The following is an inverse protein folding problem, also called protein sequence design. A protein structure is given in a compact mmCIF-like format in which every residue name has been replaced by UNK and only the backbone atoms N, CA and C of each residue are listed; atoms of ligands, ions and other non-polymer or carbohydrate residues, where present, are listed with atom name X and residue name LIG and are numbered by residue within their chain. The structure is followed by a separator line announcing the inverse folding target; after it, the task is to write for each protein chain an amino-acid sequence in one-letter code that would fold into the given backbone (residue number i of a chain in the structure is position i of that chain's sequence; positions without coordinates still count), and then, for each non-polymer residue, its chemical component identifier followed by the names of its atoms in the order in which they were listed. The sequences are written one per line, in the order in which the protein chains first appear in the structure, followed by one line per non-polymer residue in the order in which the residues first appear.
data_IF_903562061857
#
_entry.id   IF_903562061857
#
_cell.length_a   1.000
_cell.length_b   1.000
_cell.length_c   1.000
_cell.angle_alpha   90.00
_cell.angle_beta   90.00
_cell.angle_gamma   90.00
#
_symmetry.space_group_name_H-M   'P 1'
#
loop_
_entity.id
_entity.type
_entity.pdbx_description
1 polymer ?
#
# COMPACT_ATOMS: atom_id res chain seq x y z
N UNK A 1 -2.68 -1.29 -7.63
CA UNK A 1 -0.90 -1.04 -8.42
C UNK A 1 0.01 -1.33 -8.20
N UNK A 2 0.13 -2.13 -8.57
CA UNK A 2 1.06 -3.27 -8.64
C UNK A 2 2.90 -3.00 -8.19
N UNK A 3 3.18 -1.81 -8.48
CA UNK A 3 4.16 -1.17 -7.97
C UNK A 3 4.96 -1.52 -6.17
N UNK A 4 3.60 -0.80 -5.67
CA UNK A 4 3.82 -1.28 -4.41
C UNK A 4 4.50 -2.82 -4.17
N UNK A 5 3.11 -3.72 -4.72
CA UNK A 5 3.71 -4.84 -4.71
C UNK A 5 5.08 -5.75 -5.13
N UNK A 6 5.20 -5.35 -6.03
CA UNK A 6 6.55 -5.85 -6.80
C UNK A 6 8.12 -5.73 -6.15
N UNK A 7 7.76 -4.24 -5.60
CA UNK A 7 8.86 -3.42 -4.09
C UNK A 7 8.77 -4.50 -3.26
N UNK A 8 7.78 -4.51 -1.83
CA UNK A 8 7.72 -5.19 -1.52
C UNK A 8 8.09 -7.21 -1.51
N UNK A 9 7.80 -7.74 -2.82
CA UNK A 9 8.21 -8.48 -3.21
C UNK A 9 9.41 -8.91 -3.55
N UNK A 10 9.89 -8.09 -4.27
CA UNK A 10 11.28 -8.21 -4.29
C UNK A 10 12.18 -7.84 -3.27
N UNK A 11 11.77 -7.23 -2.05
CA UNK A 11 12.91 -7.07 -0.66
C UNK A 11 11.99 -7.79 0.60
N UNK A 12 10.95 -9.02 0.45
CA UNK A 12 11.21 -9.77 1.34
C UNK A 12 11.33 -11.63 0.77
N UNK A 13 11.49 -11.71 -0.45
CA UNK A 13 11.37 -13.12 -1.00
C UNK A 13 13.00 -13.20 -1.24
N UNK A 14 13.69 -14.30 -0.99
CA UNK A 14 15.18 -14.21 -1.57
C UNK A 14 15.37 -14.48 -2.67
N UNK A 15 14.46 -15.54 -2.61
CA UNK A 15 14.29 -15.87 -4.53
C UNK A 15 15.19 -14.88 -5.60
N UNK A 16 13.73 -13.66 -5.26
CA UNK A 16 13.78 -12.74 -5.78
C UNK A 16 15.06 -11.61 -5.32
N UNK A 17 16.41 -12.36 -4.76
CA UNK A 17 17.10 -11.28 -4.91
C UNK A 17 18.04 -10.68 -5.88
N UNK A 18 17.87 -11.44 -6.54
CA UNK A 18 18.85 -11.18 -7.44
C UNK A 18 17.95 -10.54 -8.77
N UNK A 19 16.87 -9.89 -8.78
CA UNK A 19 16.18 -8.98 -9.63
C UNK A 19 15.73 -7.50 -8.99
N UNK A 20 16.36 -7.51 -7.22
CA UNK A 20 16.43 -6.62 -6.35
C UNK A 20 17.56 -5.33 -6.60
N UNK A 21 18.11 -5.59 -8.24
CA UNK A 21 19.12 -4.03 -8.05
C UNK A 21 18.46 -2.82 -7.56
N UNK A 22 19.80 -2.10 -7.10
CA UNK A 22 20.20 -0.61 -6.24
C UNK A 22 19.13 -0.07 -7.35
N UNK A 23 19.37 0.28 -8.65
CA UNK A 23 18.73 0.73 -9.48
C UNK A 23 17.11 0.79 -9.62
N UNK A 24 16.78 -0.86 -9.78
CA UNK A 24 15.07 -1.01 -9.75
C UNK A 24 14.31 -0.82 -8.51
N UNK A 25 15.07 -0.84 -7.61
CA UNK A 25 14.71 -0.86 -6.33
C UNK A 25 14.15 0.49 -5.76
N UNK A 26 15.50 1.69 -6.62
CA UNK A 26 15.08 3.37 -6.50
C UNK A 26 14.27 3.72 -6.97
N UNK A 27 13.92 3.04 -8.41
CA UNK A 27 12.47 3.56 -9.73
C UNK A 27 11.48 3.23 -8.92
N UNK A 28 11.13 1.88 -8.51
CA UNK A 28 10.22 1.44 -7.94
C UNK A 28 9.38 2.20 -6.52
N UNK A 29 10.54 2.96 -5.53
CA UNK A 29 10.59 3.22 -4.58
C UNK A 29 9.47 4.98 -5.04
N UNK A 30 9.95 5.97 -5.92
CA UNK A 30 9.92 7.00 -6.43
C UNK A 30 8.63 6.67 -7.16
N UNK A 31 8.51 5.44 -8.10
CA UNK A 31 7.13 5.42 -8.75
C UNK A 31 5.91 5.04 -7.71
N UNK A 32 6.10 4.25 -6.65
CA UNK A 32 5.33 4.10 -5.27
C UNK A 32 5.01 4.92 -4.43
N UNK A 33 5.73 5.95 -4.32
CA UNK A 33 5.52 7.25 -3.87
C UNK A 33 4.52 8.13 -4.81
N UNK A 34 4.81 8.17 -5.77
CA UNK A 34 3.91 8.86 -6.73
C UNK A 34 2.42 8.40 -6.48
N UNK A 35 2.44 6.79 -6.86
CA UNK A 35 0.88 6.31 -6.90
C UNK A 35 0.31 6.58 -4.96
N UNK A 36 0.92 6.18 -4.27
CA UNK A 36 0.88 6.37 -3.11
C UNK A 36 0.19 7.99 -2.83
N UNK A 37 1.09 8.99 -3.26
CA UNK A 37 0.34 10.16 -3.70
C UNK A 37 -0.80 10.32 -4.09
N UNK A 38 -1.25 9.64 -5.29
CA UNK A 38 -2.65 9.95 -6.16
C UNK A 38 -3.14 9.53 -5.31
N UNK A 39 -2.96 8.52 -3.94
CA UNK A 39 -4.07 7.65 -3.56
C UNK A 39 -4.73 8.86 -2.44
N UNK A 40 -3.23 8.95 -1.71
CA UNK A 40 -3.79 10.07 -0.63
C UNK A 40 -4.34 11.61 -1.42
N UNK A 41 -4.20 12.00 -2.38
CA UNK A 41 -5.26 12.84 -2.94
C UNK A 41 -6.61 12.49 -3.45
N UNK A 42 -6.97 11.06 -4.06
CA UNK A 42 -8.08 11.13 -4.23
C UNK A 42 -9.18 10.32 -2.53
N UNK A 43 -8.34 10.24 -1.56
CA UNK A 43 -8.80 10.14 -0.22
C UNK A 43 -9.80 11.53 0.55
N UNK A 44 -8.89 12.59 -0.67
CA UNK A 44 -9.24 14.11 0.05
C UNK A 44 -11.00 14.46 0.75
N UNK A 45 -11.31 14.60 1.59
CA UNK A 45 -12.82 14.68 1.76
C UNK A 45 -13.61 13.54 2.01
N UNK A 46 -12.92 12.63 1.71
CA UNK A 46 -13.66 11.01 1.43
C UNK A 46 -13.08 9.23 2.39
N UNK A 47 -13.67 8.85 2.84
CA UNK A 47 -13.42 7.94 3.30
C UNK A 47 -13.20 6.65 2.59
N UNK A 48 -13.40 6.59 1.60
CA UNK A 48 -13.18 5.35 0.76
C UNK A 48 -12.96 5.92 -0.70
N UNK A 49 -12.48 4.68 -1.10
CA UNK A 49 -12.41 5.13 -2.88
C UNK A 49 -13.33 5.34 -4.01
N UNK A 50 -14.83 4.47 -3.58
CA UNK A 50 -15.62 4.43 -4.30
C UNK A 50 -16.94 4.87 -4.10
N UNK A 51 -16.87 6.19 -3.25
CA UNK A 51 -18.24 7.06 -2.57
C UNK A 51 -18.43 6.64 -0.70
N UNK A 52 -19.62 6.36 -0.27
CA UNK A 52 -19.84 6.60 1.17
C UNK A 52 -19.35 5.37 1.87
N UNK A 53 -19.13 4.03 1.19
CA UNK A 53 -18.90 2.82 1.49
C UNK A 53 -18.08 2.31 1.36
N UNK A 54 -17.08 1.27 2.08
CA UNK A 54 -16.03 0.36 1.34
C UNK A 54 -16.81 -0.51 0.28
N UNK A 55 -15.58 -0.58 -1.22
CA UNK A 55 -16.07 -1.20 -2.15
C UNK A 55 -14.73 -2.57 -2.12
N UNK A 56 -14.84 -3.00 -3.46
CA UNK A 56 -14.63 -3.88 -4.10
C UNK A 56 -12.93 -3.43 -3.99
N UNK A 57 -13.08 -1.99 -4.46
CA UNK A 57 -11.29 -1.41 -4.94
C UNK A 57 -10.99 -1.07 -3.41
N UNK A 58 -11.53 -0.57 -2.33
CA UNK A 58 -10.91 -0.92 -1.02
C UNK A 58 -10.16 -1.84 -0.65
N UNK A 59 -11.00 -3.26 -0.82
CA UNK A 59 -10.03 -4.67 -0.21
C UNK A 59 -9.07 -4.47 -1.43
N UNK A 60 -8.87 -4.55 -2.45
CA UNK A 60 -7.84 -4.88 -3.57
C UNK A 60 -6.49 -4.26 -3.13
N UNK A 61 -6.66 -2.81 -2.83
CA UNK A 61 -5.83 -1.39 -2.74
C UNK A 61 -5.27 -2.04 -1.53
N UNK A 62 -5.59 -2.08 -0.65
CA UNK A 62 -5.78 -2.45 0.96
C UNK A 62 -4.54 -3.82 1.50
N UNK A 63 -4.73 -4.66 0.46
CA UNK A 63 -3.73 -5.81 0.42
C UNK A 63 -2.06 -5.62 0.22
N UNK A 64 -2.21 -4.08 -0.36
CA UNK A 64 -0.74 -4.18 -0.79
C UNK A 64 -0.20 -2.87 -0.18
N UNK A 65 -1.46 -2.13 0.39
CA UNK A 65 -1.12 -0.74 0.82
C UNK A 65 -0.67 -0.73 2.35
N UNK A 66 -1.54 -1.29 3.25
CA UNK A 66 -1.58 -1.73 4.20
C UNK A 66 0.14 -2.21 5.03
N UNK A 67 1.04 -2.92 4.17
CA UNK A 67 2.61 -3.41 3.93
C UNK A 67 3.22 -2.65 3.22
N UNK A 68 2.68 -1.34 3.04
CA UNK A 68 3.63 -0.23 2.19
C UNK A 68 5.06 -0.22 2.85
N UNK A 69 4.35 0.56 4.34
CA UNK A 69 5.68 1.03 4.95
C UNK A 69 6.61 -0.38 5.36
N UNK A 70 5.82 -1.47 5.46
CA UNK A 70 7.05 -2.95 6.64
C UNK A 70 7.62 -3.44 5.62
N UNK A 71 6.93 -3.77 4.23
CA UNK A 71 7.57 -4.63 2.98
C UNK A 71 8.15 -3.67 2.06
N UNK A 72 6.93 -2.61 1.79
CA UNK A 72 7.60 -1.77 0.33
C UNK A 72 8.84 -0.80 1.04
N UNK A 73 9.17 -0.53 2.41
CA UNK A 73 9.85 0.23 2.58
C UNK A 73 9.28 1.75 2.55
N UNK A 74 8.07 2.24 2.31
CA UNK A 74 7.70 3.30 2.00
C UNK A 74 7.09 4.11 2.85
N UNK A 75 7.64 5.71 2.79
CA UNK A 75 7.33 6.26 4.30
C UNK A 75 5.94 6.86 4.16
N UNK A 76 5.48 5.96 5.27
CA UNK A 76 3.90 6.03 5.36
C UNK A 76 3.18 7.33 6.25
N UNK A 77 4.41 8.19 6.49
CA UNK A 77 4.10 9.40 7.52
C UNK A 77 3.77 10.49 6.56
N UNK A 78 4.19 10.15 5.36
CA UNK A 78 3.25 11.13 4.16
C UNK A 78 2.37 11.22 3.64
N UNK A 79 1.30 9.91 4.08
CA UNK A 79 -0.03 9.77 3.54
C UNK A 79 -1.02 9.51 4.80
N UNK A 80 -1.24 10.78 5.38
CA UNK A 80 -1.82 10.63 6.79
C UNK A 80 -3.34 10.27 6.67
N UNK A 81 -3.90 10.07 5.48
CA UNK A 81 -5.30 10.13 4.99
C UNK A 81 -5.46 8.76 4.79
N UNK A 82 -4.28 7.87 4.00
CA UNK A 82 -3.95 7.14 3.02
C UNK A 82 -4.05 5.83 4.37
N UNK A 83 -3.49 6.47 5.64
CA UNK A 83 -2.70 5.61 6.49
C UNK A 83 -3.93 5.42 7.65
N UNK A 84 -4.99 6.60 7.42
CA UNK A 84 -6.19 6.57 8.49
C UNK A 84 -7.19 5.47 7.46
N UNK A 85 -7.47 5.54 6.00
CA UNK A 85 -8.11 4.84 5.19
C UNK A 85 -7.97 3.15 6.41
N UNK A 86 -6.28 3.32 5.73
CA UNK A 86 -5.65 1.47 6.10
C UNK A 86 -6.53 0.88 7.33
N UNK A 87 -6.11 1.67 8.55
CA UNK A 87 -6.93 1.36 10.16
C UNK A 87 -8.35 1.49 9.88
N UNK A 88 -9.42 2.09 9.36
CA UNK A 88 -10.81 2.05 8.73
C UNK A 88 -10.63 0.58 8.18
N UNK A 89 -9.94 0.37 6.62
CA UNK A 89 -10.63 -1.35 6.62
C UNK A 89 -10.41 -2.21 7.49
N UNK A 90 -9.02 -2.28 8.32
CA UNK A 90 -8.84 -2.93 9.23
C UNK A 90 -9.88 -3.12 10.45
N UNK A 91 -10.75 -2.18 10.75
CA UNK A 91 -11.48 -1.79 11.48
C UNK A 91 -13.23 -2.59 10.92
N UNK A 92 -12.86 -3.15 9.65
CA UNK A 92 -14.55 -3.43 9.02
C UNK A 92 -14.59 -4.84 9.84
N UNK A 93 -15.89 -5.06 9.92
CA UNK A 93 -16.66 -6.13 10.35
C UNK A 93 -16.21 -7.38 9.67
N UNK A 94 -15.62 -8.71 10.45
CA UNK A 94 -14.90 -9.65 9.77
C UNK A 94 -13.79 -9.88 8.98
N UNK A 95 -13.25 -8.34 8.94
CA UNK A 95 -11.70 -8.16 8.44
C UNK A 95 -10.82 -9.29 9.60
N UNK A 96 -10.39 -10.33 9.12
CA UNK A 96 -8.85 -11.02 9.00
C UNK A 96 -7.67 -10.70 9.05
N UNK A 97 -6.55 -10.52 9.66
CA UNK A 97 -5.43 -9.30 9.92
C UNK A 97 -4.68 -10.40 8.76
N UNK A 98 -4.02 -9.84 7.88
CA UNK A 98 -3.23 -10.44 6.37
C UNK A 98 -1.93 -10.14 6.80
N UNK A 99 -1.22 -11.08 7.67
CA UNK A 99 0.34 -11.11 7.89
C UNK A 99 0.27 -10.25 9.43
N UNK A 100 -0.45 -10.16 10.07
CA UNK A 100 -0.26 -9.21 11.40
C UNK A 100 0.30 -10.07 12.12
N UNK A 101 1.38 -11.38 11.77
CA UNK A 101 2.08 -12.33 12.68
C UNK A 101 3.11 -12.59 12.80
#
# INVERSE_FOLDING_TARGET
EPVVAVRASLATYQHLAQEATPERMAALLDEGHAILGLMEDALDGQDWFCGPSPTLADIALYAYTHTAGTRGGFDMGRFPRLTAWCARVAALPGYEGLMDG
#
